data_IF_094400632767
#
_entry.id   IF_094400632767
#
_cell.length_a   1.000
_cell.length_b   1.000
_cell.length_c   1.000
_cell.angle_alpha   90.00
_cell.angle_beta   90.00
_cell.angle_gamma   90.00
#
_symmetry.space_group_name_H-M   'P 1'
#
loop_
_entity.id
_entity.type
_entity.pdbx_description
1 polymer ?
#
# COMPACT_ATOMS: atom_id res chain seq x y z
N UNK A 1 -24.71 5.35 -28.95
CA UNK A 1 -25.25 3.94 -28.00
C UNK A 1 -24.51 2.84 -27.53
N UNK A 2 -23.17 2.36 -27.75
CA UNK A 2 -21.96 1.98 -27.14
C UNK A 2 -21.18 2.35 -26.16
N UNK A 3 -21.45 3.65 -25.29
CA UNK A 3 -20.31 4.43 -24.54
C UNK A 3 -21.38 3.81 -23.33
N UNK A 4 -22.29 3.65 -23.00
CA UNK A 4 -22.69 2.88 -21.41
C UNK A 4 -22.13 1.33 -21.38
N UNK A 5 -21.59 0.74 -22.41
CA UNK A 5 -21.17 -1.05 -22.68
C UNK A 5 -19.98 -0.76 -22.06
N UNK A 6 -18.64 0.05 -22.01
CA UNK A 6 -17.32 0.23 -22.29
C UNK A 6 -17.37 0.49 -20.28
N UNK A 7 -17.70 1.37 -19.71
CA UNK A 7 -18.05 1.36 -18.19
C UNK A 7 -18.28 0.23 -17.71
N UNK A 8 -19.37 -0.25 -18.19
CA UNK A 8 -19.75 -1.87 -17.48
C UNK A 8 -18.51 -2.80 -17.06
N UNK A 9 -17.87 -2.78 -18.37
CA UNK A 9 -16.84 -3.52 -18.52
C UNK A 9 -15.66 -3.30 -17.42
N UNK A 10 -15.61 -1.89 -17.05
CA UNK A 10 -14.79 -1.35 -15.61
C UNK A 10 -15.05 -1.75 -14.53
N UNK A 11 -16.54 -1.43 -14.40
CA UNK A 11 -17.18 -1.91 -13.07
C UNK A 11 -16.83 -3.87 -12.30
N UNK A 12 -17.30 -4.04 -13.51
CA UNK A 12 -17.70 -5.77 -14.07
C UNK A 12 -16.14 -6.39 -13.53
N UNK A 13 -14.66 -5.72 -13.67
CA UNK A 13 -13.53 -5.86 -13.26
C UNK A 13 -13.16 -5.43 -12.01
N UNK A 14 -13.38 -5.02 -11.25
CA UNK A 14 -13.48 -4.65 -9.69
C UNK A 14 -13.04 -6.19 -9.25
N UNK A 15 -12.03 -6.55 -9.36
CA UNK A 15 -11.88 -7.54 -7.98
C UNK A 15 -12.04 -7.44 -7.03
N UNK A 16 -12.90 -8.61 -6.70
CA UNK A 16 -13.54 -8.48 -4.97
C UNK A 16 -11.72 -8.33 -3.97
N UNK A 17 -11.45 -7.10 -4.21
CA UNK A 17 -10.69 -6.46 -3.09
C UNK A 17 -11.29 -6.89 -1.49
N UNK A 18 -10.92 -7.47 -1.04
CA UNK A 18 -11.16 -8.23 0.57
C UNK A 18 -11.10 -7.25 1.14
N UNK A 19 -11.59 -6.07 1.58
CA UNK A 19 -11.29 -4.70 2.29
C UNK A 19 -11.86 -5.17 3.63
N UNK A 20 -10.70 -5.30 4.16
CA UNK A 20 -11.26 -5.32 5.94
C UNK A 20 -11.86 -4.12 6.65
N UNK A 21 -12.47 -2.96 5.82
CA UNK A 21 -13.48 -2.10 6.23
C UNK A 21 -12.95 -1.22 7.28
N UNK A 22 -11.10 -1.18 7.26
CA UNK A 22 -10.51 -0.40 8.18
C UNK A 22 -10.31 0.68 7.69
N UNK A 23 -10.58 1.83 6.53
CA UNK A 23 -10.83 2.81 6.00
C UNK A 23 -11.91 3.95 7.23
N UNK A 24 -11.50 5.10 7.74
CA UNK A 24 -12.28 6.06 8.28
C UNK A 24 -12.42 5.42 10.16
N UNK A 25 -11.47 4.42 10.20
CA UNK A 25 -11.29 3.99 11.81
C UNK A 25 -10.20 4.66 12.35
N UNK A 26 -9.90 4.90 13.59
CA UNK A 26 -8.73 5.21 14.62
C UNK A 26 -7.51 5.06 13.77
N UNK A 27 -7.45 3.53 13.52
CA UNK A 27 -6.22 2.38 13.20
C UNK A 27 -5.85 2.71 11.75
N UNK A 28 -7.04 2.86 10.88
CA UNK A 28 -6.91 3.46 9.54
C UNK A 28 -6.34 4.24 9.05
N UNK A 29 -6.50 5.79 10.30
CA UNK A 29 -5.86 7.12 10.36
C UNK A 29 -4.37 6.90 10.84
N UNK A 30 -4.64 6.49 11.76
CA UNK A 30 -2.98 6.42 12.57
C UNK A 30 -1.90 5.94 11.08
N UNK A 31 -2.03 5.29 10.71
CA UNK A 31 -1.39 4.62 9.39
C UNK A 31 -1.30 5.60 8.63
N UNK A 32 -2.06 6.54 8.26
CA UNK A 32 -2.09 7.58 7.15
C UNK A 32 -1.36 8.79 8.14
N UNK A 33 -1.09 8.62 9.34
CA UNK A 33 -0.20 9.84 10.07
C UNK A 33 1.03 9.29 10.14
N UNK A 34 2.11 7.78 10.26
CA UNK A 34 2.60 7.21 10.09
C UNK A 34 3.31 7.87 8.76
N UNK A 35 2.46 7.60 7.74
CA UNK A 35 2.71 7.93 6.04
C UNK A 35 2.93 9.71 6.10
N UNK A 36 2.40 10.06 6.47
CA UNK A 36 2.89 11.81 6.63
C UNK A 36 3.84 12.29 7.38
N UNK A 37 4.11 11.80 8.44
CA UNK A 37 5.53 12.08 9.30
C UNK A 37 6.25 11.65 8.32
N UNK A 38 6.63 10.41 7.69
CA UNK A 38 7.45 9.87 6.78
C UNK A 38 7.64 10.60 6.29
N UNK A 39 6.88 11.32 5.77
CA UNK A 39 6.75 12.26 4.01
C UNK A 39 7.54 13.01 4.81
N UNK A 40 7.31 13.86 5.91
CA UNK A 40 7.90 14.93 6.16
C UNK A 40 8.95 14.74 6.39
N UNK A 41 9.75 13.75 6.96
CA UNK A 41 10.96 13.64 6.97
C UNK A 41 11.90 13.66 5.71
N UNK A 42 11.32 12.83 4.60
CA UNK A 42 11.82 13.10 3.19
C UNK A 42 11.96 14.39 2.59
N UNK A 43 11.01 15.43 3.09
CA UNK A 43 10.86 16.36 2.45
C UNK A 43 11.87 17.77 3.53
N UNK A 44 12.14 17.04 5.02
CA UNK A 44 12.96 17.78 5.73
C UNK A 44 14.42 17.13 5.66
N UNK A 45 15.04 16.61 4.41
CA UNK A 45 16.22 15.86 4.30
C UNK A 45 17.29 17.55 3.84
N UNK A 46 16.61 17.70 3.36
CA UNK A 46 18.18 19.35 2.95
C UNK A 46 18.09 20.26 4.53
N UNK A 47 17.84 19.53 5.79
CA UNK A 47 17.72 20.21 7.19
C UNK A 47 18.44 19.13 8.15
N UNK A 48 18.00 17.73 7.38
CA UNK A 48 19.09 16.70 8.36
C UNK A 48 19.76 15.86 7.90
N UNK A 49 20.49 16.21 6.31
CA UNK A 49 21.32 15.24 6.32
C UNK A 49 21.36 13.73 5.76
N UNK A 50 19.55 13.18 6.58
CA UNK A 50 19.24 11.78 6.10
C UNK A 50 19.15 11.73 4.94
N UNK A 51 19.53 10.53 4.63
CA UNK A 51 19.31 10.16 2.94
C UNK A 51 17.68 9.70 3.12
N UNK A 52 17.26 10.16 2.01
CA UNK A 52 15.70 9.79 1.92
C UNK A 52 15.62 8.52 1.94
N UNK A 53 15.78 7.54 1.25
CA UNK A 53 15.58 6.22 1.51
C UNK A 53 15.34 5.45 3.18
N UNK A 54 16.27 6.51 3.91
CA UNK A 54 16.19 6.11 5.34
C UNK A 54 14.72 5.96 5.83
N UNK A 55 14.66 7.32 6.38
CA UNK A 55 12.86 7.32 6.56
C UNK A 55 11.50 6.44 5.95
N UNK A 56 11.63 6.68 4.57
CA UNK A 56 10.86 5.86 3.76
C UNK A 56 10.89 4.35 4.36
N UNK A 57 12.33 3.06 4.35
CA UNK A 57 11.69 2.33 4.29
C UNK A 57 11.32 1.88 5.86
N UNK A 58 12.13 3.11 6.49
CA UNK A 58 11.51 2.16 8.15
C UNK A 58 9.76 2.75 8.40
N UNK A 59 9.56 3.33 7.35
CA UNK A 59 7.61 3.48 7.97
C UNK A 59 7.34 2.60 7.01
N UNK A 60 8.32 2.56 5.90
CA UNK A 60 7.13 1.43 4.86
C UNK A 60 7.27 -0.21 5.85
N UNK A 61 8.10 -0.03 6.80
CA UNK A 61 8.08 -1.36 7.36
C UNK A 61 7.27 -1.44 8.93
N UNK A 62 7.41 -0.51 9.06
CA UNK A 62 6.32 -0.04 10.14
C UNK A 62 4.98 -0.20 9.85
N UNK A 63 4.36 0.33 8.57
CA UNK A 63 3.10 0.38 8.16
C UNK A 63 2.62 -1.26 7.88
N UNK A 64 3.73 -1.85 7.13
CA UNK A 64 3.83 -3.30 7.09
C UNK A 64 3.21 -4.19 8.20
N UNK A 65 3.48 -3.83 8.96
CA UNK A 65 3.91 -4.71 10.27
C UNK A 65 2.53 -4.72 11.23
N UNK A 66 2.30 -3.02 11.04
CA UNK A 66 0.66 -2.67 11.43
C UNK A 66 -0.23 -3.28 10.81
N UNK A 67 -0.31 -3.06 9.38
CA UNK A 67 -1.31 -3.87 8.40
C UNK A 67 -1.44 -5.46 8.49
N UNK A 68 -0.47 -6.40 8.87
CA UNK A 68 0.04 -7.76 9.30
C UNK A 68 -0.97 -7.47 10.99
N UNK A 69 -0.56 -6.73 11.73
CA UNK A 69 -1.51 -7.08 13.08
C UNK A 69 -2.93 -6.79 12.77
N UNK A 70 -3.22 -6.03 12.10
CA UNK A 70 -4.91 -5.48 11.76
C UNK A 70 -5.44 -6.84 11.02
N UNK A 71 -4.95 -7.28 9.67
CA UNK A 71 -5.66 -7.94 9.94
C UNK A 71 -5.77 -9.11 11.10
N UNK A 72 -4.69 -9.62 11.74
CA UNK A 72 -4.52 -10.65 12.78
C UNK A 72 -6.01 -10.45 13.24
N UNK A 73 -5.95 -9.22 14.14
CA UNK A 73 -6.88 -8.97 14.81
C UNK A 73 -8.57 -8.75 14.27
N UNK A 74 -8.66 -8.72 12.87
CA UNK A 74 -10.06 -9.16 12.10
C UNK A 74 -10.02 -10.32 11.60
N UNK A 75 -8.85 -11.38 11.93
CA UNK A 75 -9.49 -12.77 12.11
C UNK A 75 -9.32 -13.30 10.33
N UNK A 76 -8.01 -12.67 9.53
CA UNK A 76 -8.10 -13.17 8.61
C UNK A 76 -6.92 -14.15 8.90
N UNK A 77 -6.36 -15.08 8.10
CA UNK A 77 -5.75 -16.15 8.27
C UNK A 77 -3.96 -15.52 7.52
N UNK A 78 -3.01 -16.08 8.43
CA UNK A 78 -1.95 -15.51 7.89
C UNK A 78 -1.40 -16.18 6.69
N UNK A 79 -1.59 -17.38 6.35
CA UNK A 79 -1.66 -17.22 4.93
C UNK A 79 -2.14 -16.73 3.39
N UNK A 80 -3.24 -16.25 4.00
CA UNK A 80 -4.37 -15.16 3.19
C UNK A 80 -3.46 -14.11 3.25
N UNK A 81 -2.96 -13.57 4.36
CA UNK A 81 -2.08 -12.34 4.36
C UNK A 81 -0.90 -12.58 3.65
N UNK A 82 -0.32 -13.44 3.63
CA UNK A 82 0.97 -13.67 2.98
C UNK A 82 1.26 -13.52 1.83
N UNK A 83 -0.46 -14.43 0.57
CA UNK A 83 -0.75 -14.00 -0.49
C UNK A 83 -0.86 -12.56 -0.80
N UNK A 84 -1.14 -12.27 0.04
CA UNK A 84 -1.54 -10.59 -0.46
C UNK A 84 -0.44 -9.61 -0.42
N UNK A 85 0.72 -10.04 0.68
CA UNK A 85 1.66 -9.61 0.73
C UNK A 85 2.88 -10.08 -0.56
N UNK A 86 2.93 -10.81 -0.70
CA UNK A 86 3.78 -11.73 -2.30
C UNK A 86 3.01 -10.75 -3.41
N UNK A 87 1.91 -10.46 -3.09
CA UNK A 87 1.25 -10.62 -4.88
C UNK A 87 1.92 -8.90 -4.56
N UNK A 88 1.55 -7.66 -3.67
CA UNK A 88 2.34 -6.58 -4.10
C UNK A 88 3.73 -6.85 -3.79
N UNK A 89 4.22 -7.58 -3.71
CA UNK A 89 5.93 -7.23 -3.88
C UNK A 89 6.28 -7.61 -5.48
N UNK A 90 5.17 -9.27 -5.83
CA UNK A 90 5.65 -8.83 -7.33
C UNK A 90 5.02 -8.12 -8.04
N UNK A 91 3.96 -7.53 -7.95
CA UNK A 91 3.20 -6.02 -8.77
C UNK A 91 4.58 -5.06 -8.95
N UNK A 92 4.29 -4.88 -7.62
CA UNK A 92 5.89 -3.65 -7.43
C UNK A 92 7.37 -3.96 -7.78
N UNK A 93 7.97 -5.50 -8.10
CA UNK A 93 8.79 -5.66 -8.95
C UNK A 93 8.67 -5.96 -10.20
N UNK A 94 7.04 -6.15 -10.89
CA UNK A 94 6.42 -6.10 -12.20
C UNK A 94 6.72 -4.34 -12.65
N UNK A 95 6.54 -3.88 -11.92
CA UNK A 95 6.37 -2.49 -12.09
C UNK A 95 7.59 -1.69 -11.99
N UNK A 96 8.44 -1.96 -11.33
CA UNK A 96 10.01 -1.96 -11.64
C UNK A 96 10.83 -2.44 -12.64
N UNK A 97 10.70 -2.94 -13.18
CA UNK A 97 11.10 -4.22 -14.17
C UNK A 97 10.72 -3.30 -15.63
N UNK A 98 9.43 -2.93 -15.71
CA UNK A 98 8.39 -2.32 -16.75
C UNK A 98 9.58 -1.10 -16.86
N UNK A 99 9.45 -0.20 -15.91
CA UNK A 99 10.13 1.55 -15.45
C UNK A 99 11.57 1.03 -16.04
N UNK A 100 12.26 -0.19 -15.77
CA UNK A 100 13.83 -0.13 -16.07
C UNK A 100 14.14 -0.19 -17.21
N UNK A 101 12.83 -0.97 -18.47
CA UNK A 101 12.72 -1.37 -19.86
C UNK A 101 12.45 0.03 -20.39
N UNK A 102 11.55 0.84 -19.70
CA UNK A 102 10.58 1.94 -20.74
C UNK A 102 11.39 2.99 -20.52
N UNK A 103 12.66 3.23 -19.25
CA UNK A 103 13.92 4.36 -19.63
C UNK A 103 15.33 3.81 -20.05
#
# INVERSE_FOLDING_TARGET
>A
MLLPLFLVSELASAAEVNNLGLTGTETGIFTVLLFIIAYGFVMAEEFTHLRKSKPVIFAGAVIWAHAAYLASEAGVPVEQTHQVFERNLVEFAELMLFLIVAM
#
